data_IF_631005691172
#
_entry.id   IF_631005691172
#
_cell.length_a   1.000
_cell.length_b   1.000
_cell.length_c   1.000
_cell.angle_alpha   90.00
_cell.angle_beta   90.00
_cell.angle_gamma   90.00
#
_symmetry.space_group_name_H-M   'P 1'
#
loop_
_entity.id
_entity.type
_entity.pdbx_description
1 polymer ?
#
# COMPACT_ATOMS: atom_id res chain seq x y z
N UNK A 1 -18.67 -25.49 24.75
CA UNK A 1 -18.30 -24.35 24.50
C UNK A 1 -19.03 -24.21 23.60
N UNK A 2 -20.84 -23.11 23.20
CA UNK A 2 -21.13 -22.87 22.26
C UNK A 2 -20.72 -21.39 21.20
N UNK A 3 -20.05 -21.94 20.44
CA UNK A 3 -19.28 -21.20 19.43
C UNK A 3 -20.30 -20.13 19.27
N UNK A 4 -19.39 -18.84 19.71
CA UNK A 4 -20.70 -17.53 19.15
C UNK A 4 -19.97 -17.38 17.97
N UNK A 5 -21.02 -17.47 16.51
CA UNK A 5 -21.03 -17.36 15.60
C UNK A 5 -20.39 -15.09 15.07
N UNK A 6 -19.15 -14.87 14.52
CA UNK A 6 -18.95 -13.61 14.60
C UNK A 6 -20.23 -12.72 14.20
N UNK A 7 -21.01 -12.14 14.82
CA UNK A 7 -21.87 -11.37 14.27
C UNK A 7 -21.33 -9.92 13.36
N UNK A 8 -21.05 -10.10 11.80
CA UNK A 8 -20.58 -9.19 11.50
C UNK A 8 -21.34 -8.50 10.19
N UNK A 9 -21.41 -7.41 9.88
CA UNK A 9 -22.14 -6.23 9.56
C UNK A 9 -21.98 -6.72 7.95
N UNK A 10 -23.44 -6.84 7.29
CA UNK A 10 -23.89 -6.77 5.69
C UNK A 10 -22.23 -6.42 4.61
N UNK A 11 -21.44 -4.72 5.12
CA UNK A 11 -21.09 -4.75 4.86
C UNK A 11 -19.26 -5.17 4.48
N UNK A 12 -19.23 -5.99 5.34
CA UNK A 12 -17.86 -6.38 5.72
C UNK A 12 -17.73 -7.36 5.06
N UNK A 13 -18.42 -7.98 4.10
CA UNK A 13 -18.52 -9.20 3.45
C UNK A 13 -18.98 -8.56 1.67
N UNK A 14 -18.28 -7.28 2.03
CA UNK A 14 -18.24 -7.16 0.17
C UNK A 14 -16.67 -6.85 -0.32
N UNK A 15 -16.45 -7.27 -1.29
CA UNK A 15 -15.53 -8.08 -2.04
C UNK A 15 -14.28 -6.04 -1.80
N UNK A 16 -13.28 -6.50 -1.64
CA UNK A 16 -12.27 -5.03 -1.42
C UNK A 16 -11.83 -4.32 -3.18
N UNK A 17 -11.29 -3.83 -3.48
CA UNK A 17 -11.12 -3.87 -4.91
C UNK A 17 -8.40 -4.49 -4.76
N UNK A 18 -8.62 -5.40 -4.30
CA UNK A 18 -7.05 -5.16 -4.16
C UNK A 18 -6.00 -4.75 -5.69
N UNK A 19 -6.71 -5.16 -6.66
CA UNK A 19 -5.95 -4.30 -8.23
C UNK A 19 -6.07 -2.87 -8.22
N UNK A 20 -7.00 -1.91 -7.00
CA UNK A 20 -7.30 -0.47 -7.69
C UNK A 20 -6.02 -0.09 -6.63
N UNK A 21 -6.53 -1.02 -5.30
CA UNK A 21 -4.85 -0.49 -4.08
C UNK A 21 -3.85 -0.80 -4.84
N UNK A 22 -3.31 -1.72 -5.61
CA UNK A 22 -2.03 -2.07 -6.06
C UNK A 22 -1.92 -0.72 -7.01
N UNK A 23 -2.26 -0.73 -8.02
CA UNK A 23 -2.10 0.34 -8.85
C UNK A 23 -1.84 1.86 -8.30
N UNK A 24 -2.87 1.89 -7.28
CA UNK A 24 -2.37 3.54 -6.22
C UNK A 24 -1.80 3.50 -5.54
N UNK A 25 -1.18 2.74 -5.25
CA UNK A 25 0.35 2.37 -4.29
C UNK A 25 1.41 2.35 -5.73
N UNK A 26 1.06 1.96 -6.63
CA UNK A 26 2.44 2.13 -7.71
C UNK A 26 2.25 3.37 -8.13
N UNK A 27 1.51 4.03 -8.47
CA UNK A 27 1.02 5.38 -9.10
C UNK A 27 1.46 6.40 -8.06
N UNK A 28 1.27 5.94 -6.67
CA UNK A 28 1.45 7.08 -5.38
C UNK A 28 3.19 7.46 -5.49
N UNK A 29 3.69 5.91 -5.70
CA UNK A 29 5.15 5.59 -5.38
C UNK A 29 6.03 6.68 -6.54
N UNK A 30 5.12 6.57 -7.62
CA UNK A 30 6.19 7.66 -8.95
C UNK A 30 5.56 8.51 -9.14
N UNK A 31 4.38 9.18 -8.20
CA UNK A 31 4.39 10.53 -7.93
C UNK A 31 5.52 11.23 -7.18
N UNK A 32 5.53 10.66 -5.96
CA UNK A 32 6.49 11.06 -4.74
C UNK A 32 8.32 10.78 -5.05
N UNK A 33 8.41 10.07 -6.14
CA UNK A 33 9.72 9.97 -6.52
C UNK A 33 9.99 11.40 -7.80
N UNK A 34 8.34 11.71 -8.70
CA UNK A 34 9.03 12.94 -9.60
C UNK A 34 8.69 13.90 -8.93
N UNK A 35 8.30 14.17 -7.56
CA UNK A 35 8.69 15.13 -6.90
C UNK A 35 9.75 15.50 -6.20
N UNK A 36 10.98 14.58 -6.42
CA UNK A 36 12.15 14.79 -6.52
C UNK A 36 12.97 15.52 -6.86
N UNK A 37 12.96 16.19 -8.29
CA UNK A 37 12.68 16.92 -9.03
C UNK A 37 12.16 17.97 -9.08
N UNK A 38 13.00 19.11 -8.48
CA UNK A 38 12.80 20.62 -8.38
C UNK A 38 13.54 21.52 -7.53
N UNK A 39 12.87 22.37 -7.11
CA UNK A 39 13.50 23.74 -6.17
C UNK A 39 13.57 23.18 -4.99
N UNK A 40 14.66 22.10 -4.20
CA UNK A 40 15.06 21.51 -3.15
C UNK A 40 16.47 21.96 -2.70
N UNK A 41 16.16 23.20 -1.45
CA UNK A 41 17.50 23.47 -0.72
C UNK A 41 17.87 22.70 0.36
N UNK A 42 16.69 21.81 0.94
CA UNK A 42 16.73 21.39 2.51
C UNK A 42 16.91 19.63 2.33
N UNK A 43 16.69 19.29 2.07
CA UNK A 43 16.52 17.65 1.49
C UNK A 43 15.90 17.05 2.38
N UNK A 44 15.36 17.93 3.55
CA UNK A 44 14.33 17.17 4.63
C UNK A 44 12.61 16.32 3.76
N UNK A 45 12.92 17.25 2.84
CA UNK A 45 11.34 16.94 2.18
C UNK A 45 11.86 15.82 1.15
N UNK A 46 12.98 15.56 0.55
CA UNK A 46 13.56 14.41 -0.38
C UNK A 46 13.68 13.07 0.76
N UNK A 47 14.06 12.79 1.88
CA UNK A 47 14.12 12.04 2.66
C UNK A 47 12.51 11.25 2.83
N UNK A 48 11.77 12.51 3.21
CA UNK A 48 10.41 11.90 3.44
C UNK A 48 9.68 11.52 2.27
N UNK A 49 10.16 12.29 1.04
CA UNK A 49 9.43 11.63 -0.03
C UNK A 49 10.01 10.23 -0.66
N UNK A 50 11.07 10.36 -0.28
CA UNK A 50 12.10 8.26 -0.60
C UNK A 50 11.64 7.59 0.37
N UNK A 51 11.00 8.34 2.09
CA UNK A 51 10.90 6.57 2.86
C UNK A 51 8.91 6.61 2.51
N UNK A 52 8.65 7.44 2.00
CA UNK A 52 6.89 7.19 1.60
C UNK A 52 7.29 6.13 0.23
N UNK A 53 7.68 6.98 -0.56
CA UNK A 53 7.85 5.97 -1.84
C UNK A 53 8.05 4.63 -1.93
N UNK A 54 9.03 4.26 -0.95
CA UNK A 54 9.97 3.15 -0.19
C UNK A 54 8.83 2.03 0.26
N UNK A 55 8.11 2.72 0.99
CA UNK A 55 7.22 2.16 1.97
C UNK A 55 6.12 1.36 0.99
N UNK A 56 5.71 2.61 0.09
CA UNK A 56 4.70 1.89 -0.86
C UNK A 56 5.15 0.74 -2.06
N UNK A 57 6.35 0.26 -2.11
CA UNK A 57 6.98 -0.37 -2.70
C UNK A 57 7.53 -1.58 -1.87
N UNK A 58 7.59 -1.52 -0.88
CA UNK A 58 7.68 -2.53 -0.39
C UNK A 58 6.60 -3.28 0.17
N UNK A 59 5.35 -2.80 0.20
CA UNK A 59 3.96 -3.39 0.76
C UNK A 59 3.80 -3.53 -0.51
N UNK A 60 3.78 -2.99 -1.79
CA UNK A 60 3.66 -4.25 -3.64
C UNK A 60 4.68 -5.33 -3.27
N UNK A 61 6.02 -5.28 -3.22
CA UNK A 61 6.46 -6.57 -3.13
C UNK A 61 5.84 -7.50 -2.18
N UNK A 62 5.93 -6.48 -0.84
CA UNK A 62 5.33 -7.90 0.18
C UNK A 62 4.33 -8.48 0.04
N UNK A 63 3.32 -7.44 -0.49
CA UNK A 63 1.52 -8.37 -1.15
C UNK A 63 2.06 -9.22 -2.34
N UNK A 64 3.17 -9.03 -3.49
CA UNK A 64 3.05 -10.04 -4.31
C UNK A 64 4.01 -11.64 -3.61
N UNK A 65 4.98 -11.21 -2.81
CA UNK A 65 5.76 -12.37 -2.17
C UNK A 65 4.73 -13.36 -1.65
N UNK A 66 3.57 -12.34 -0.61
CA UNK A 66 2.88 -13.36 0.47
C UNK A 66 1.96 -14.17 -0.66
N UNK A 67 1.82 -13.72 -1.56
CA UNK A 67 0.58 -13.98 -3.37
C UNK A 67 1.25 -15.26 -3.37
N UNK A 68 2.74 -15.23 -4.00
CA UNK A 68 3.51 -16.09 -4.39
C UNK A 68 3.46 -17.30 -3.67
N UNK A 69 3.58 -17.18 -2.26
CA UNK A 69 3.77 -18.07 -1.47
C UNK A 69 2.41 -18.59 -0.72
N UNK A 70 1.46 -18.16 -1.19
CA UNK A 70 0.12 -19.21 -1.38
C UNK A 70 -1.16 -18.39 -0.19
N UNK A 71 -0.64 -17.24 0.55
CA UNK A 71 -1.27 -16.84 1.65
C UNK A 71 -1.95 -15.43 0.35
N UNK A 72 -3.76 -15.85 0.19
CA UNK A 72 -4.44 -15.55 -0.11
C UNK A 72 -5.40 -14.04 0.46
#
# INVERSE_FOLDING_TARGET
MSEHEPVTSPDQHKPGHPRAARIGAAVSAVVLLTMLVGNHHGHVEDIFLIIGAGLLVLALVGDWVLRRNGLR
#
